data_IF_189657461770
#
_entry.id   IF_189657461770
#
_cell.length_a   1.000
_cell.length_b   1.000
_cell.length_c   1.000
_cell.angle_alpha   90.00
_cell.angle_beta   90.00
_cell.angle_gamma   90.00
#
_symmetry.space_group_name_H-M   'P 1'
#
loop_
_entity.id
_entity.type
_entity.pdbx_description
1 polymer ?
#
# COMPACT_ATOMS: atom_id res chain seq x y z
N UNK A 1 -19.77 -4.39 5.26
CA UNK A 1 -20.36 -3.16 5.79
C UNK A 1 -19.49 -2.11 6.57
N UNK A 2 -18.98 -0.94 5.91
CA UNK A 2 -18.14 -0.17 6.50
C UNK A 2 -18.92 0.38 8.00
N UNK A 3 -17.97 0.80 8.65
CA UNK A 3 -18.72 1.30 10.08
C UNK A 3 -18.34 2.65 10.12
N UNK A 4 -19.38 3.61 9.42
CA UNK A 4 -19.73 5.43 9.04
C UNK A 4 -19.34 6.04 10.17
N UNK A 5 -18.82 5.61 11.77
CA UNK A 5 -18.74 6.50 12.84
C UNK A 5 -17.17 6.56 13.10
N UNK A 6 -16.43 5.85 12.12
CA UNK A 6 -14.82 5.57 12.69
C UNK A 6 -14.59 6.18 11.39
N UNK A 7 -14.78 6.77 9.95
CA UNK A 7 -14.02 7.18 9.26
C UNK A 7 -13.79 8.84 9.08
N UNK A 8 -12.68 9.25 8.68
CA UNK A 8 -13.01 10.88 9.06
C UNK A 8 -13.91 11.71 7.50
N UNK A 9 -14.45 13.00 7.87
CA UNK A 9 -14.97 12.81 6.96
C UNK A 9 -14.98 12.98 5.21
N UNK A 10 -15.47 12.41 4.28
CA UNK A 10 -15.03 12.76 3.17
C UNK A 10 -14.96 14.52 2.93
N UNK A 11 -13.46 14.66 3.00
CA UNK A 11 -13.51 16.36 2.26
C UNK A 11 -13.16 16.55 1.20
N UNK A 12 -13.35 17.72 0.54
CA UNK A 12 -12.78 18.09 -1.31
C UNK A 12 -11.68 17.10 -1.16
N UNK A 13 -10.55 18.33 -0.16
CA UNK A 13 -9.17 17.75 -0.15
C UNK A 13 -8.92 16.04 -0.48
N UNK A 14 -9.62 14.65 0.86
CA UNK A 14 -9.57 13.96 0.53
C UNK A 14 -9.90 12.97 -0.92
N UNK A 15 -11.02 13.77 -1.40
CA UNK A 15 -11.50 13.41 -2.28
C UNK A 15 -10.17 13.17 -3.71
N UNK A 16 -9.66 14.77 -3.32
CA UNK A 16 -8.77 14.46 -4.57
C UNK A 16 -7.37 14.03 -4.16
N UNK A 17 -6.97 13.43 -2.96
CA UNK A 17 -5.80 13.08 -3.05
C UNK A 17 -6.34 11.06 -2.82
N UNK A 18 -7.22 10.93 -2.64
CA UNK A 18 -7.95 9.32 -3.09
C UNK A 18 -8.27 9.20 -4.89
N UNK A 19 -8.39 9.98 -5.13
CA UNK A 19 -9.40 10.15 -6.75
C UNK A 19 -7.97 10.67 -7.87
N UNK A 20 -6.42 11.10 -7.16
CA UNK A 20 -5.34 11.12 -8.28
C UNK A 20 -4.62 9.82 -7.82
N UNK A 21 -4.36 9.12 -8.55
CA UNK A 21 -3.17 8.39 -8.80
C UNK A 21 -1.76 8.78 -8.32
N UNK A 22 -0.78 8.55 -7.61
CA UNK A 22 0.22 9.47 -7.31
C UNK A 22 1.64 8.31 -6.92
N UNK A 23 1.95 8.12 -8.05
CA UNK A 23 2.91 6.88 -8.36
C UNK A 23 4.45 7.19 -7.89
N UNK A 24 5.12 6.63 -7.34
CA UNK A 24 6.92 7.28 -7.41
C UNK A 24 7.54 6.80 -8.27
N UNK A 25 7.94 7.12 -8.92
CA UNK A 25 9.41 6.19 -9.37
C UNK A 25 10.66 6.53 -8.32
N UNK A 26 10.97 4.70 -9.02
CA UNK A 26 12.21 4.93 -7.69
C UNK A 26 13.85 4.69 -8.95
N UNK A 27 13.55 5.25 -9.99
CA UNK A 27 14.66 5.11 -11.16
C UNK A 27 15.70 6.10 -10.57
N UNK A 28 15.36 7.30 -10.18
CA UNK A 28 16.43 8.58 -9.70
C UNK A 28 17.45 7.81 -8.56
N UNK A 29 16.57 7.16 -7.69
CA UNK A 29 17.26 6.55 -6.64
C UNK A 29 18.34 5.45 -6.82
N UNK A 30 17.65 4.40 -8.12
CA UNK A 30 18.87 3.67 -8.42
C UNK A 30 19.96 4.17 -9.10
N UNK A 31 19.90 5.48 -10.23
CA UNK A 31 20.67 6.19 -10.92
C UNK A 31 21.45 6.71 -10.14
N UNK A 32 21.19 7.60 -9.41
CA UNK A 32 22.19 8.60 -8.33
C UNK A 32 23.19 7.84 -7.41
N UNK A 33 21.65 6.86 -6.85
CA UNK A 33 22.51 6.09 -5.65
C UNK A 33 22.94 4.62 -5.43
N UNK A 34 22.96 4.12 -6.72
CA UNK A 34 23.11 2.92 -7.20
C UNK A 34 22.03 1.73 -5.91
N UNK A 35 20.87 2.47 -5.88
CA UNK A 35 20.31 1.97 -4.57
C UNK A 35 19.42 1.12 -5.78
N UNK A 36 18.89 -0.57 -4.90
CA UNK A 36 18.61 -1.62 -4.80
C UNK A 36 17.90 -2.26 -3.75
N UNK A 37 16.64 -1.83 -4.08
CA UNK A 37 15.37 -2.60 -3.47
C UNK A 37 15.88 -4.05 -2.30
N UNK A 38 15.84 -3.82 -1.20
CA UNK A 38 16.42 -5.59 -0.58
C UNK A 38 15.67 -6.77 -0.87
N UNK A 39 13.78 -5.92 -1.22
CA UNK A 39 12.70 -6.59 -1.13
C UNK A 39 12.23 -6.21 -2.23
N UNK A 40 11.78 -6.70 -3.38
CA UNK A 40 11.26 -6.44 -4.44
C UNK A 40 9.55 -6.24 -3.93
N UNK A 41 8.71 -4.82 -5.04
CA UNK A 41 7.57 -4.94 -4.61
C UNK A 41 6.79 -6.40 -4.83
N UNK A 42 6.84 -7.15 -5.54
CA UNK A 42 6.46 -8.53 -5.66
C UNK A 42 6.38 -9.14 -4.46
N UNK A 43 7.55 -9.33 -4.21
CA UNK A 43 8.07 -10.16 -3.09
C UNK A 43 7.02 -9.73 -1.73
N UNK A 44 7.37 -8.15 -1.49
CA UNK A 44 6.78 -7.51 -0.53
C UNK A 44 5.27 -7.29 -0.26
N UNK A 45 4.36 -7.57 -1.53
CA UNK A 45 3.40 -7.70 -2.12
C UNK A 45 2.88 -9.20 -1.45
N UNK A 46 3.73 -10.34 -1.95
CA UNK A 46 3.16 -11.64 -1.16
C UNK A 46 3.38 -12.07 0.42
N UNK A 47 4.37 -11.09 1.25
CA UNK A 47 4.59 -11.75 2.46
C UNK A 47 3.46 -10.50 2.92
N UNK A 48 3.20 -9.52 2.60
CA UNK A 48 2.29 -8.56 2.89
C UNK A 48 0.75 -9.49 3.10
N UNK A 49 -0.11 -9.66 2.14
CA UNK A 49 -0.60 -10.91 2.00
C UNK A 49 -0.65 -11.80 2.97
N UNK A 50 0.39 -12.45 3.19
CA UNK A 50 0.49 -13.96 4.02
C UNK A 50 0.02 -13.59 5.48
N UNK A 51 0.75 -12.04 5.66
CA UNK A 51 0.75 -11.58 7.04
C UNK A 51 -0.74 -11.13 7.19
N UNK A 52 -1.61 -10.78 6.50
CA UNK A 52 -3.39 -9.97 6.07
C UNK A 52 -3.66 -11.55 6.93
N UNK A 53 -3.60 -12.77 6.04
CA UNK A 53 -4.24 -14.36 6.49
C UNK A 53 -4.05 -14.06 7.77
N UNK A 54 -2.82 -14.27 8.02
CA UNK A 54 -2.20 -14.51 10.00
C UNK A 54 -3.17 -13.78 10.34
N UNK A 55 -3.26 -12.62 10.07
CA UNK A 55 -4.48 -11.83 11.24
C UNK A 55 -5.42 -11.04 11.55
N UNK A 56 -6.25 -11.96 10.15
CA UNK A 56 -8.04 -11.81 9.78
C UNK A 56 -8.43 -13.09 10.41
N UNK A 57 -7.89 -14.08 10.46
CA UNK A 57 -8.25 -15.22 11.07
C UNK A 57 -8.72 -16.30 9.95
N UNK A 58 -8.85 -15.98 9.01
CA UNK A 58 -8.68 -16.22 7.56
C UNK A 58 -7.80 -17.48 7.36
N UNK A 59 -8.08 -18.90 7.69
CA UNK A 59 -7.53 -19.90 7.58
C UNK A 59 -7.27 -20.32 6.16
N UNK A 60 -5.74 -20.22 5.66
CA UNK A 60 -5.43 -20.70 4.38
C UNK A 60 -6.53 -22.05 3.63
N UNK A 61 -7.14 -22.16 2.48
CA UNK A 61 -8.12 -23.51 2.32
C UNK A 61 -6.89 -24.54 1.36
#
# INVERSE_FOLDING_TARGET
>A
MLRIGAEPPLTRFLAEQLGTAHWFDPRPARDDLGWIPAVSVDDGLIELAAWFDSRSGRRPT
#
